data_IF_872187089122
#
_entry.id   IF_872187089122
#
_cell.length_a   1.000
_cell.length_b   1.000
_cell.length_c   1.000
_cell.angle_alpha   90.00
_cell.angle_beta   90.00
_cell.angle_gamma   90.00
#
_symmetry.space_group_name_H-M   'P 1'
#
loop_
_entity.id
_entity.type
_entity.pdbx_description
1 polymer ?
#
# COMPACT_ATOMS: atom_id res chain seq x y z
N UNK A 1 -13.86 18.00 -0.77
CA UNK A 1 -14.00 18.35 0.21
C UNK A 1 -13.24 17.96 1.71
N UNK A 2 -13.28 18.79 2.37
CA UNK A 2 -12.59 18.15 3.98
C UNK A 2 -12.92 16.94 4.04
N UNK A 3 -14.03 16.21 3.90
CA UNK A 3 -14.07 14.27 4.01
C UNK A 3 -13.21 14.19 3.19
N UNK A 4 -12.87 14.43 1.80
CA UNK A 4 -11.99 13.74 1.01
C UNK A 4 -10.61 13.98 1.53
N UNK A 5 -9.87 15.03 1.91
CA UNK A 5 -8.75 15.44 2.52
C UNK A 5 -8.32 14.78 4.18
N UNK A 6 -9.72 14.49 4.37
CA UNK A 6 -9.80 13.35 6.16
C UNK A 6 -9.30 12.07 5.36
N UNK A 7 -10.08 11.72 4.78
CA UNK A 7 -9.91 10.32 4.17
C UNK A 7 -8.44 9.71 3.81
N UNK A 8 -7.91 10.80 2.74
CA UNK A 8 -6.81 10.38 2.19
C UNK A 8 -5.50 10.26 3.60
N UNK A 9 -5.74 11.25 4.65
CA UNK A 9 -5.25 11.46 5.88
C UNK A 9 -4.70 10.44 6.50
N UNK A 10 -6.13 9.85 6.70
CA UNK A 10 -6.88 8.40 7.60
C UNK A 10 -6.22 7.08 7.08
N UNK A 11 -6.70 7.26 5.97
CA UNK A 11 -5.99 6.11 5.35
C UNK A 11 -4.93 5.85 4.51
N UNK A 12 -3.67 6.72 4.78
CA UNK A 12 -2.32 6.64 5.22
C UNK A 12 -1.59 6.60 6.41
N UNK A 13 -2.48 6.92 7.36
CA UNK A 13 -2.14 6.57 8.71
C UNK A 13 -2.11 5.08 8.89
N UNK A 14 -3.69 5.03 9.00
CA UNK A 14 -3.59 3.45 9.04
C UNK A 14 -3.01 2.62 8.55
N UNK A 15 -2.90 2.87 7.10
CA UNK A 15 -1.94 1.96 6.63
C UNK A 15 -1.15 1.38 6.96
N UNK A 16 -0.40 2.92 6.98
CA UNK A 16 1.17 2.48 7.65
C UNK A 16 1.06 1.55 9.41
N UNK A 17 0.29 2.16 10.12
CA UNK A 17 -0.11 1.17 11.11
C UNK A 17 -0.44 -0.14 11.24
N UNK A 18 -1.57 -0.73 10.16
CA UNK A 18 -1.78 -1.86 9.91
C UNK A 18 -0.32 -2.23 9.32
N UNK A 19 0.71 -1.81 8.59
CA UNK A 19 1.71 -2.32 7.96
C UNK A 19 2.89 -3.12 9.49
N UNK A 20 2.69 -1.39 9.81
CA UNK A 20 3.95 -2.08 10.98
C UNK A 20 2.80 -3.18 12.33
N UNK A 21 2.11 -3.40 12.44
CA UNK A 21 1.33 -4.19 13.05
C UNK A 21 1.48 -5.97 12.45
N UNK A 22 1.54 -5.70 10.64
CA UNK A 22 2.05 -6.90 10.51
C UNK A 22 3.30 -7.28 10.32
N UNK A 23 4.31 -6.41 10.49
CA UNK A 23 5.58 -6.75 10.14
C UNK A 23 6.00 -7.15 11.23
N UNK A 24 5.50 -6.15 12.16
CA UNK A 24 6.27 -6.07 13.97
C UNK A 24 5.47 -7.11 14.75
N UNK A 25 4.76 -7.04 14.81
CA UNK A 25 3.40 -7.72 15.62
C UNK A 25 3.40 -9.10 15.04
N UNK A 26 2.98 -9.11 14.21
CA UNK A 26 2.35 -10.72 13.49
C UNK A 26 3.56 -11.79 12.99
N UNK A 27 5.01 -10.35 12.66
CA UNK A 27 5.93 -11.17 11.83
C UNK A 27 6.03 -11.38 10.67
N UNK A 28 4.94 -10.73 10.16
CA UNK A 28 4.92 -11.74 8.40
C UNK A 28 6.44 -11.00 8.33
N UNK A 29 6.75 -11.54 6.37
CA UNK A 29 7.89 -11.84 5.79
C UNK A 29 7.56 -10.86 4.51
N UNK A 30 6.05 -10.53 4.19
CA UNK A 30 5.63 -9.92 2.70
C UNK A 30 4.25 -9.59 2.98
N UNK A 31 4.05 -8.56 2.70
CA UNK A 31 2.42 -8.12 2.17
C UNK A 31 2.55 -7.43 0.95
N UNK A 32 1.88 -8.11 0.39
CA UNK A 32 1.33 -7.94 -1.30
C UNK A 32 -0.50 -7.60 -1.26
N UNK A 33 -0.82 -6.42 -2.49
CA UNK A 33 -2.10 -6.48 -2.80
C UNK A 33 -2.15 -6.00 -3.93
N UNK A 34 -3.47 -6.13 -4.85
CA UNK A 34 -3.60 -5.84 -6.20
C UNK A 34 -4.36 -4.71 -6.62
N UNK A 35 -3.78 -3.60 -7.47
CA UNK A 35 -4.65 -2.32 -7.49
C UNK A 35 -4.66 -2.45 -8.65
N UNK A 36 -5.61 -1.95 -9.50
CA UNK A 36 -6.47 -1.55 -10.48
C UNK A 36 -5.50 -0.32 -11.19
N UNK A 37 -4.97 -0.58 -12.30
CA UNK A 37 -3.83 0.35 -13.15
C UNK A 37 -4.73 1.65 -13.21
N UNK A 38 -6.09 1.83 -13.26
CA UNK A 38 -6.75 3.01 -13.56
C UNK A 38 -6.76 3.50 -12.06
N UNK A 39 -6.39 3.15 -10.89
CA UNK A 39 -6.50 3.72 -9.29
C UNK A 39 -5.26 3.93 -9.22
N UNK A 40 -5.14 5.42 -9.67
CA UNK A 40 -4.24 6.01 -9.66
C UNK A 40 -3.89 6.59 -8.18
N UNK A 41 -4.86 6.73 -7.60
CA UNK A 41 -4.78 7.63 -6.00
C UNK A 41 -4.28 6.53 -5.17
N UNK A 42 -4.65 5.18 -5.21
CA UNK A 42 -4.12 4.08 -4.72
C UNK A 42 -2.97 3.51 -4.71
N UNK A 43 -2.22 3.74 -6.33
CA UNK A 43 -0.89 3.32 -7.10
C UNK A 43 0.34 4.34 -6.53
N UNK A 44 -0.52 5.94 -6.19
CA UNK A 44 0.34 6.73 -5.65
C UNK A 44 0.73 6.42 -4.14
N UNK A 45 0.33 6.33 -3.73
CA UNK A 45 0.04 6.02 -2.48
C UNK A 45 0.44 4.87 -1.82
N UNK A 46 0.07 4.00 -2.33
CA UNK A 46 1.02 2.62 -2.32
C UNK A 46 3.07 2.71 -2.65
N UNK A 47 3.07 3.50 -3.40
CA UNK A 47 4.47 3.61 -4.02
C UNK A 47 5.17 5.17 -3.01
N UNK A 48 4.22 5.92 -2.31
CA UNK A 48 4.76 6.80 -1.46
C UNK A 48 4.99 6.30 0.01
N UNK A 49 4.33 5.19 0.79
CA UNK A 49 4.78 3.87 1.38
C UNK A 49 5.62 3.48 1.49
N UNK A 50 5.86 2.95 0.44
CA UNK A 50 7.26 2.37 0.33
C UNK A 50 7.27 1.07 -0.55
N UNK A 51 5.66 0.48 -0.87
CA UNK A 51 5.52 -0.88 -1.48
C UNK A 51 6.09 -0.88 -3.39
N UNK A 52 6.42 -1.76 -3.62
CA UNK A 52 7.09 -2.10 -4.78
C UNK A 52 6.33 -2.47 -5.92
N UNK A 53 6.20 -2.09 -6.82
CA UNK A 53 5.53 -3.03 -7.78
C UNK A 53 6.14 -4.25 -8.30
N UNK A 54 5.85 -5.50 -8.26
CA UNK A 54 6.27 -6.28 -8.37
C UNK A 54 5.95 -7.46 -9.63
N UNK A 55 4.52 -7.33 -10.12
CA UNK A 55 3.98 -7.56 -11.45
C UNK A 55 2.82 -7.08 -12.01
N UNK A 56 2.44 -7.04 -13.12
CA UNK A 56 1.36 -6.46 -13.85
C UNK A 56 0.42 -7.62 -14.21
N UNK A 57 -0.63 -8.15 -14.41
CA UNK A 57 -1.92 -8.69 -14.52
C UNK A 57 -2.53 -8.48 -15.47
N UNK A 58 -2.43 -8.54 -16.85
CA UNK A 58 -3.00 -7.87 -17.90
C UNK A 58 -4.80 -8.49 -17.86
N UNK A 59 -5.18 -7.54 -18.09
CA UNK A 59 -6.97 -7.50 -18.16
C UNK A 59 -7.61 -8.51 -17.23
N UNK A 60 -6.96 -8.35 -15.99
CA UNK A 60 -7.44 -9.43 -15.00
C UNK A 60 -9.28 -8.70 -14.28
N UNK A 61 -9.35 -8.00 -14.63
CA UNK A 61 -10.78 -7.31 -14.11
C UNK A 61 -11.41 -6.22 -14.56
N UNK A 62 -12.18 -5.72 -14.33
CA UNK A 62 -13.48 -4.70 -14.78
C UNK A 62 -13.58 -3.43 -13.86
N UNK A 63 -12.91 -2.73 -14.45
CA UNK A 63 -13.31 -0.93 -14.14
C UNK A 63 -14.41 -0.36 -14.52
N UNK A 64 -15.50 -0.18 -14.04
CA UNK A 64 -16.90 0.67 -14.79
C UNK A 64 -16.98 -0.11 -16.56
N UNK A 65 -16.84 -1.27 -16.30
CA UNK A 65 -17.58 -2.01 -17.24
C UNK A 65 -16.23 -2.52 -18.24
N UNK A 66 -14.93 -1.98 -18.11
CA UNK A 66 -13.96 -2.12 -19.67
C UNK A 66 -12.89 -2.83 -18.37
N UNK A 67 -12.53 -3.75 -18.67
CA UNK A 67 -10.79 -4.37 -18.67
C UNK A 67 -9.86 -3.63 -18.52
N UNK A 68 -9.39 -4.06 -17.35
CA UNK A 68 -7.87 -3.14 -16.46
C UNK A 68 -7.17 -4.20 -16.31
N UNK A 69 -5.66 -3.93 -16.30
CA UNK A 69 -5.11 -4.43 -15.91
C UNK A 69 -4.80 -4.33 -13.94
N UNK A 70 -4.35 -5.48 -13.18
CA UNK A 70 -3.98 -5.22 -12.00
C UNK A 70 -2.62 -5.48 -11.81
N UNK A 71 -2.08 -4.06 -11.07
CA UNK A 71 -0.97 -4.19 -10.57
C UNK A 71 -0.23 -4.43 -9.19
N UNK A 72 0.61 -5.84 -8.64
CA UNK A 72 0.78 -6.53 -7.63
C UNK A 72 2.08 -5.34 -7.07
N UNK A 73 1.49 -4.88 -6.17
CA UNK A 73 2.58 -4.10 -5.17
C UNK A 73 2.76 -5.02 -3.77
N UNK A 74 4.16 -4.89 -3.92
CA UNK A 74 4.54 -5.17 -2.52
C UNK A 74 5.57 -5.16 -1.58
N UNK A 75 5.81 -5.22 -0.11
CA UNK A 75 6.53 -5.17 0.53
C UNK A 75 7.02 -6.08 1.46
N UNK A 76 8.25 -6.06 1.65
CA UNK A 76 8.74 -7.40 2.57
C UNK A 76 8.99 -6.40 3.88
N UNK A 77 9.19 -7.44 4.84
CA UNK A 77 9.50 -7.03 6.43
C UNK A 77 10.62 -6.16 5.80
N UNK A 78 11.83 -6.96 5.07
CA UNK A 78 13.23 -6.19 5.37
C UNK A 78 13.38 -4.79 4.67
N UNK A 79 12.38 -4.95 3.74
CA UNK A 79 12.42 -2.92 2.90
C UNK A 79 11.23 -2.31 4.27
N UNK A 80 10.35 -2.91 4.70
CA UNK A 80 10.03 -1.94 6.16
C UNK A 80 10.99 -1.76 7.40
N UNK A 81 11.85 -2.48 7.34
CA UNK A 81 12.53 -1.91 8.13
C UNK A 81 13.70 -1.40 8.17
N UNK A 82 14.13 -0.56 6.67
CA UNK A 82 15.20 0.26 5.68
C UNK A 82 14.06 1.31 5.65
N UNK A 83 12.80 1.04 5.67
CA UNK A 83 12.04 2.24 5.33
C UNK A 83 11.96 3.28 6.66
N UNK A 84 11.15 2.36 7.81
CA UNK A 84 10.74 3.24 8.72
C UNK A 84 11.75 2.52 9.98
N UNK A 85 12.54 2.12 10.37
CA UNK A 85 13.24 1.36 11.51
C UNK A 85 13.96 3.14 11.56
N UNK A 86 13.87 3.79 12.56
CA UNK A 86 14.37 5.13 12.96
C UNK A 86 14.04 6.19 12.03
N UNK A 87 13.36 5.96 11.34
CA UNK A 87 12.47 7.23 10.59
C UNK A 87 11.69 7.94 11.27
N UNK A 88 10.68 6.46 12.09
CA UNK A 88 9.44 7.02 12.54
C UNK A 88 9.63 6.70 13.69
N UNK A 89 9.39 7.13 14.91
CA UNK A 89 8.75 7.39 16.32
C UNK A 89 7.95 6.41 16.78
N UNK A 90 7.11 5.32 16.55
CA UNK A 90 6.24 4.97 16.89
C UNK A 90 5.98 4.72 18.03
N UNK A 91 6.08 5.71 19.07
CA UNK A 91 5.74 6.01 20.62
C UNK A 91 4.22 6.09 20.95
N UNK A 92 3.64 5.11 20.60
CA UNK A 92 1.64 5.06 20.94
C UNK A 92 1.73 4.67 22.35
#
# INVERSE_FOLDING_TARGET
>A
GNKDYWGKRAGEAGLVFGLRFAFEDLGLRKIFGGIYSKNLTARFLSKKIGFVEEARLKEKGYVDGELDDVIIYTMTRKQWKHLYSGKYDFKF
#
